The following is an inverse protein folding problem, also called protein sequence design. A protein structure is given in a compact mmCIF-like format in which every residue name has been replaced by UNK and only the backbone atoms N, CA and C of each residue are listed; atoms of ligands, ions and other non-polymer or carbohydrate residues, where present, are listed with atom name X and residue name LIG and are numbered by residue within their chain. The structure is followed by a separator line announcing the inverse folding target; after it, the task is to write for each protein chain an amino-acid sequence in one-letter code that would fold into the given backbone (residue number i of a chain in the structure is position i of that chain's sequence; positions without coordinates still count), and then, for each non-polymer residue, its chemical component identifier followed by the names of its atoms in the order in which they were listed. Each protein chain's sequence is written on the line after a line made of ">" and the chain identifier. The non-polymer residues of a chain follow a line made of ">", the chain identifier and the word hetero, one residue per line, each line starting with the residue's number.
data_IF_485578788639
#
_entry.id   IF_485578788639
#
_cell.length_a   1.000
_cell.length_b   1.000
_cell.length_c   1.000
_cell.angle_alpha   90.00
_cell.angle_beta   90.00
_cell.angle_gamma   90.00
#
_symmetry.space_group_name_H-M   'P 1'
#
loop_
_entity.id
_entity.type
_entity.pdbx_description
1 polymer ?
#
# COMPACT_ATOMS: atom_id res chain seq x y z
N UNK A 1 -6.25 -11.27 5.95
CA UNK A 1 -6.56 -10.42 5.23
C UNK A 1 -6.22 -10.12 3.79
N UNK A 2 -6.28 -9.75 2.62
CA UNK A 2 -6.18 -9.54 0.95
C UNK A 2 -5.13 -8.07 0.75
N UNK A 3 -4.60 -8.47 0.37
CA UNK A 3 -4.04 -6.98 -0.77
C UNK A 3 -4.76 -6.50 -1.55
N UNK A 4 -4.66 -5.11 -1.92
CA UNK A 4 -5.90 -4.60 -2.84
C UNK A 4 -5.45 -5.79 -4.38
N UNK A 5 -4.34 -5.43 -4.55
CA UNK A 5 -4.21 -6.25 -5.86
C UNK A 5 -4.80 -7.88 -5.60
N UNK A 6 -4.11 -8.59 -4.73
CA UNK A 6 -4.99 -9.51 -4.72
C UNK A 6 -6.37 -10.12 -4.32
N UNK A 7 -6.88 -8.76 -4.22
CA UNK A 7 -8.02 -8.85 -4.09
C UNK A 7 -9.01 -8.71 -5.41
N UNK A 8 -8.82 -7.83 -6.10
CA UNK A 8 -8.93 -7.64 -7.54
C UNK A 8 -8.75 -9.21 -8.30
N UNK A 9 -8.14 -9.56 -8.07
CA UNK A 9 -7.78 -10.95 -8.89
C UNK A 9 -8.55 -12.24 -8.69
N UNK A 10 -8.58 -11.91 -7.03
CA UNK A 10 -9.77 -12.86 -6.84
C UNK A 10 -11.19 -12.54 -6.92
N UNK A 11 -11.28 -11.44 -7.55
CA UNK A 11 -13.29 -11.25 -7.69
C UNK A 11 -13.70 -10.32 -6.22
N UNK A 12 -12.90 -10.03 -5.42
CA UNK A 12 -13.52 -9.44 -4.05
C UNK A 12 -13.52 -7.37 -3.89
N UNK A 13 -14.56 -7.43 -5.22
CA UNK A 13 -14.40 -5.78 -4.91
C UNK A 13 -14.87 -4.86 -3.69
N UNK A 14 -14.23 -4.67 -2.96
CA UNK A 14 -14.64 -3.91 -1.64
C UNK A 14 -14.50 -2.70 -1.76
N UNK A 15 -14.74 -1.85 -0.59
CA UNK A 15 -14.44 -0.48 -0.17
C UNK A 15 -13.07 0.30 -0.05
N UNK A 16 -12.13 -0.66 0.10
CA UNK A 16 -10.65 -0.72 0.20
C UNK A 16 -9.73 -0.54 -0.78
N UNK A 17 -11.01 -1.37 -1.79
CA UNK A 17 -10.58 -1.37 -3.38
C UNK A 17 -10.93 -0.62 -4.69
N UNK A 18 -11.96 -0.12 -4.13
CA UNK A 18 -12.55 0.89 -4.52
C UNK A 18 -11.85 2.22 -4.29
N UNK A 19 -11.70 2.55 -3.07
CA UNK A 19 -10.54 3.96 -2.71
C UNK A 19 -9.51 4.05 -2.92
N UNK A 20 -8.92 3.05 -3.06
CA UNK A 20 -7.54 2.60 -3.83
C UNK A 20 -7.38 2.75 -5.16
N UNK A 21 -8.59 2.62 -5.64
CA UNK A 21 -8.97 3.05 -7.38
C UNK A 21 -9.15 4.12 -7.92
N UNK A 22 -10.18 4.72 -6.74
CA UNK A 22 -10.62 6.53 -7.13
C UNK A 22 -9.46 7.56 -8.02
N UNK A 23 -8.35 7.25 -7.18
CA UNK A 23 -6.87 8.21 -7.21
C UNK A 23 -6.76 8.08 -8.86
N UNK A 24 -7.14 7.15 -9.97
CA UNK A 24 -6.81 6.78 -11.46
C UNK A 24 -8.18 7.80 -11.85
N UNK A 25 -7.56 8.14 -13.00
CA UNK A 25 -8.13 8.69 -14.11
C UNK A 25 -8.25 7.94 -15.34
N UNK A 26 -9.14 7.96 -16.81
CA UNK A 26 -8.81 7.58 -17.70
C UNK A 26 -6.97 7.27 -18.38
N UNK A 27 -6.83 6.19 -18.83
CA UNK A 27 -5.35 6.41 -19.29
C UNK A 27 -4.77 5.02 -18.64
N UNK A 28 -3.26 4.97 -18.91
CA UNK A 28 -2.38 3.95 -18.31
C UNK A 28 -1.43 4.50 -17.31
N UNK A 29 -1.52 3.80 -16.34
CA UNK A 29 -0.68 3.64 -15.39
C UNK A 29 0.21 2.97 -15.16
N UNK A 30 1.96 3.17 -15.81
CA UNK A 30 2.58 1.73 -15.55
C UNK A 30 3.43 1.82 -14.05
N UNK A 31 4.13 0.97 -13.52
CA UNK A 31 5.35 1.44 -12.54
C UNK A 31 3.86 1.21 -10.99
N UNK A 32 3.00 0.34 -11.44
CA UNK A 32 2.05 0.39 -9.94
C UNK A 32 2.15 -0.74 -9.20
N UNK A 33 2.01 -0.51 -7.96
CA UNK A 33 1.98 -1.55 -6.61
C UNK A 33 3.30 -2.50 -7.05
N UNK A 34 4.14 -2.20 -7.04
CA UNK A 34 5.72 -2.58 -7.12
C UNK A 34 5.99 -3.46 -5.97
N UNK A 35 6.21 -4.59 -6.25
CA UNK A 35 7.41 -5.85 -5.11
C UNK A 35 8.34 -6.49 -5.50
N UNK A 36 9.15 -6.35 -4.72
CA UNK A 36 10.35 -6.92 -4.47
C UNK A 36 10.47 -7.88 -3.69
N UNK A 37 10.86 -9.27 -3.82
CA UNK A 37 10.74 -10.60 -2.99
C UNK A 37 12.08 -11.05 -2.80
N UNK A 38 12.57 -11.65 -1.92
CA UNK A 38 13.95 -12.19 -1.91
C UNK A 38 13.35 -13.69 -0.70
N UNK A 39 13.31 -14.51 -0.76
CA UNK A 39 13.72 -16.06 0.03
C UNK A 39 14.71 -15.86 0.67
N UNK A 40 15.26 -15.96 1.94
CA UNK A 40 16.47 -15.98 2.35
C UNK A 40 16.37 -17.47 3.58
N UNK A 41 17.11 -17.84 3.86
CA UNK A 41 17.21 -19.21 5.09
C UNK A 41 15.30 -19.78 5.12
N UNK A 42 15.18 -18.60 6.24
CA UNK A 42 14.03 -19.09 6.95
C UNK A 42 12.60 -18.10 6.71
N UNK A 43 13.20 -16.61 6.14
CA UNK A 43 12.46 -15.64 6.28
C UNK A 43 12.43 -14.93 4.75
N UNK A 44 11.73 -14.32 4.66
CA UNK A 44 11.44 -13.55 3.28
C UNK A 44 11.47 -12.19 3.50
N UNK A 45 12.63 -11.56 2.67
CA UNK A 45 12.79 -9.92 2.74
C UNK A 45 12.24 -9.28 1.47
N UNK A 46 10.93 -8.28 2.01
CA UNK A 46 10.03 -7.61 0.57
C UNK A 46 10.21 -6.33 0.90
N UNK A 47 9.80 -6.04 -0.42
CA UNK A 47 10.30 -4.10 -0.95
C UNK A 47 9.27 -4.11 -1.55
N UNK A 48 8.39 -2.79 -1.26
CA UNK A 48 7.20 -2.78 -2.41
C UNK A 48 7.06 -0.87 -2.13
N UNK A 49 6.24 -0.36 -3.30
CA UNK A 49 5.60 1.04 -3.23
C UNK A 49 5.14 1.54 -2.61
N UNK A 50 4.54 2.51 -2.37
CA UNK A 50 3.61 3.23 -1.40
C UNK A 50 2.45 2.63 -1.09
N UNK A 51 1.70 1.92 -1.80
CA UNK A 51 0.48 1.46 -2.52
C UNK A 51 0.28 0.41 -1.06
N UNK A 52 1.32 -0.35 -1.11
CA UNK A 52 1.41 -1.33 0.39
C UNK A 52 1.34 -0.80 1.49
N UNK A 53 1.54 0.29 1.78
CA UNK A 53 1.67 0.90 3.41
C UNK A 53 0.93 0.43 4.47
N UNK A 54 -0.58 0.91 3.90
CA UNK A 54 -1.51 0.53 4.97
C UNK A 54 -1.67 -1.10 5.15
N UNK A 55 -1.54 -1.65 4.05
CA UNK A 55 -2.07 -2.85 4.31
C UNK A 55 -0.57 -3.78 5.43
N UNK A 56 0.72 -3.47 4.88
CA UNK A 56 1.39 -3.88 5.80
C UNK A 56 2.01 -3.36 7.18
N UNK A 57 1.00 -2.21 7.72
CA UNK A 57 0.97 -1.84 8.78
C UNK A 57 -0.06 -2.74 9.26
N UNK A 58 -1.09 -3.05 8.41
CA UNK A 58 -2.42 -3.87 9.41
C UNK A 58 -2.04 -5.18 9.62
N UNK A 59 -1.32 -5.55 8.44
CA UNK A 59 -0.90 -7.10 8.41
C UNK A 59 -0.06 -7.60 9.63
N UNK A 60 0.97 -6.47 10.23
CA UNK A 60 1.89 -6.58 11.12
C UNK A 60 1.45 -6.33 12.37
N UNK A 61 0.50 -5.09 12.56
CA UNK A 61 -0.32 -5.15 14.02
C UNK A 61 -1.20 -6.07 14.10
N UNK A 62 -2.07 -7.21 13.67
CA UNK A 62 -3.07 -8.00 13.94
C UNK A 62 -2.07 -9.50 13.67
N UNK A 63 -0.82 -9.26 13.47
CA UNK A 63 0.17 -10.44 14.30
C UNK A 63 1.11 -9.92 15.30
N UNK A 64 0.60 -9.25 15.79
CA UNK A 64 1.62 -8.06 17.27
C UNK A 64 1.32 -8.09 18.14
N UNK A 65 1.46 -8.28 19.13
CA UNK A 65 1.22 -8.56 20.92
C UNK A 65 2.02 -7.95 21.32
N UNK A 66 1.26 -7.33 22.44
CA UNK A 66 2.04 -6.81 23.66
C UNK A 66 2.40 -5.11 22.93
N UNK A 67 3.24 -4.57 23.83
CA UNK A 67 3.62 -2.71 23.75
C UNK A 67 4.61 -2.61 22.69
N UNK A 68 4.36 -1.84 21.26
CA UNK A 68 5.16 -1.73 20.11
C UNK A 68 5.55 -0.81 20.38
N UNK A 69 7.05 -0.24 20.06
CA UNK A 69 7.61 1.72 19.62
C UNK A 69 6.81 1.43 18.08
N UNK A 70 6.08 3.02 17.68
CA UNK A 70 5.59 3.08 16.64
C UNK A 70 6.42 4.49 16.28
N UNK A 71 7.46 4.02 14.90
CA UNK A 71 7.54 5.41 14.81
C UNK A 71 7.32 5.61 12.92
N UNK A 72 7.26 7.12 12.60
CA UNK A 72 6.73 7.33 11.69
C UNK A 72 5.38 8.24 11.48
N UNK A 73 4.90 8.78 10.28
CA UNK A 73 3.70 9.30 10.23
C UNK A 73 2.50 8.72 9.87
N UNK A 74 1.24 9.55 10.30
CA UNK A 74 -0.07 9.07 9.88
C UNK A 74 -0.52 10.53 8.81
N UNK A 75 -1.06 10.30 7.79
CA UNK A 75 -1.43 11.19 7.12
C UNK A 75 -3.11 11.39 6.35
N UNK A 76 -3.53 12.50 6.73
CA UNK A 76 -5.07 12.52 6.43
C UNK A 76 -5.36 13.98 5.80
N UNK A 77 -6.59 14.01 5.36
CA UNK A 77 -7.21 15.59 5.41
C UNK A 77 -8.02 15.75 6.54
N UNK A 78 -8.26 15.01 7.65
CA UNK A 78 -9.15 15.06 8.28
C UNK A 78 -8.44 15.33 9.97
N UNK A 79 -8.33 15.94 10.57
CA UNK A 79 -7.97 15.90 12.14
C UNK A 79 -8.16 14.32 12.79
N UNK A 80 -7.22 13.63 12.90
CA UNK A 80 -7.30 12.68 13.33
C UNK A 80 -6.94 12.77 14.99
N UNK A 81 -6.20 13.72 15.60
CA UNK A 81 -6.01 13.37 17.08
C UNK A 81 -6.77 13.38 18.14
N UNK A 82 -8.40 13.56 18.40
CA UNK A 82 -9.54 13.41 19.04
C UNK A 82 -9.07 11.83 19.22
N UNK A 83 -9.05 11.09 18.16
CA UNK A 83 -9.23 9.50 18.08
C UNK A 83 -7.96 8.57 18.05
N UNK A 84 -6.60 9.82 18.47
CA UNK A 84 -5.78 8.64 18.99
C UNK A 84 -5.60 8.57 20.38
N UNK A 85 -5.12 7.19 20.78
CA UNK A 85 -4.99 7.10 22.08
C UNK A 85 -3.86 6.81 22.65
N UNK A 86 -2.90 7.35 21.94
CA UNK A 86 -1.14 7.42 22.34
C UNK A 86 -0.97 8.49 21.72
N UNK A 87 0.51 8.91 22.30
CA UNK A 87 1.12 10.10 22.23
C UNK A 87 1.56 10.54 20.64
N UNK A 88 1.22 11.88 20.41
CA UNK A 88 1.68 12.30 19.13
C UNK A 88 2.73 13.06 19.30
N UNK A 89 3.82 12.76 18.62
CA UNK A 89 5.43 13.83 19.30
C UNK A 89 5.01 15.13 18.47
N UNK A 90 4.72 15.54 17.08
CA UNK A 90 4.48 16.90 16.38
C UNK A 90 3.12 16.78 15.41
N UNK A 91 2.84 17.80 14.82
CA UNK A 91 1.56 17.58 14.12
C UNK A 91 1.98 18.93 12.61
N UNK A 92 2.40 18.32 11.49
CA UNK A 92 2.63 19.17 10.40
C UNK A 92 1.11 19.83 9.11
N UNK A 93 1.13 20.51 9.01
CA UNK A 93 0.30 21.06 7.86
C UNK A 93 0.88 21.61 6.63
N UNK A 94 -0.03 21.20 5.83
CA UNK A 94 0.12 21.58 4.35
C UNK A 94 -0.30 21.47 3.35
N UNK A 95 -1.09 22.29 2.92
CA UNK A 95 -1.91 22.11 1.83
C UNK A 95 -3.13 21.24 1.69
N UNK A 96 -3.80 21.95 2.96
CA UNK A 96 -5.17 20.91 3.59
C UNK A 96 -4.89 19.40 3.81
N UNK A 97 -3.56 18.38 3.89
CA UNK A 97 -3.14 17.72 4.46
C UNK A 97 -2.77 17.99 5.62
N UNK A 98 -2.98 16.90 6.71
CA UNK A 98 -2.32 17.20 8.42
C UNK A 98 -1.54 15.97 8.51
N UNK A 99 -0.46 15.81 9.30
CA UNK A 99 0.53 14.71 9.20
C UNK A 99 0.63 14.85 10.67
N UNK A 100 0.69 13.69 11.43
CA UNK A 100 0.90 13.42 12.80
C UNK A 100 2.01 12.42 12.89
N UNK A 101 2.76 12.94 13.37
CA UNK A 101 4.54 12.65 13.33
C UNK A 101 4.33 11.30 14.72
N UNK A 102 4.93 10.36 14.66
CA UNK A 102 4.87 9.52 15.95
C UNK A 102 6.46 9.00 15.92
N UNK A 103 6.12 9.12 17.84
CA UNK A 103 7.49 8.46 18.37
C UNK A 103 6.72 7.92 19.41
N UNK A 104 6.20 7.49 19.57
CA UNK A 104 5.50 6.94 20.77
C UNK A 104 5.63 5.12 20.60
N UNK A 105 5.26 4.89 22.59
CA UNK A 105 4.80 3.44 22.86
C UNK A 105 2.90 3.19 22.59
N UNK A 106 2.69 2.19 21.92
CA UNK A 106 1.29 2.03 22.00
C UNK A 106 0.92 0.37 22.10
N UNK A 107 -0.13 0.28 22.00
CA UNK A 107 -0.52 -1.09 21.59
C UNK A 107 -1.10 -1.99 19.63
N UNK A 108 -1.07 -2.82 19.71
CA UNK A 108 -1.67 -3.35 18.63
C UNK A 108 -3.32 -2.61 18.39
N UNK A 109 -4.20 -2.69 19.35
CA UNK A 109 -5.28 -2.56 18.92
C UNK A 109 -5.78 -1.09 19.07
N UNK A 110 -5.19 -0.36 19.88
CA UNK A 110 -5.06 1.07 19.80
C UNK A 110 -5.20 1.75 18.36
N UNK A 111 -4.10 0.89 17.56
CA UNK A 111 -3.58 1.50 15.98
C UNK A 111 -4.63 0.81 15.26
N UNK A 112 -5.22 -0.13 15.30
CA UNK A 112 -6.02 -0.81 14.73
C UNK A 112 -7.46 -0.42 14.21
N UNK A 113 -7.80 -0.13 15.82
CA UNK A 113 -9.18 0.77 15.65
C UNK A 113 -8.87 1.91 15.04
N UNK A 114 -7.50 2.78 15.47
CA UNK A 114 -7.31 3.83 14.44
C UNK A 114 -7.80 3.71 12.85
N UNK A 115 -7.23 2.90 12.44
CA UNK A 115 -7.14 2.34 11.08
C UNK A 115 -8.65 1.93 10.48
N UNK A 116 -9.43 1.10 11.53
CA UNK A 116 -10.75 0.90 10.97
C UNK A 116 -11.96 2.21 10.81
N UNK A 117 -11.39 2.95 11.76
CA UNK A 117 -12.23 4.55 11.65
C UNK A 117 -11.62 5.24 11.29
N UNK A 118 -10.17 5.41 10.13
CA UNK A 118 -9.71 5.67 9.18
C UNK A 118 -9.24 5.32 8.13
N UNK A 119 -9.96 4.81 7.54
CA UNK A 119 -9.15 3.50 6.58
C UNK A 119 -8.51 4.23 5.26
N UNK A 120 -9.14 5.79 5.12
CA UNK A 120 -8.36 6.31 4.01
C UNK A 120 -7.37 7.23 4.54
N UNK A 121 -6.85 7.43 5.34
CA UNK A 121 -5.57 7.55 6.04
C UNK A 121 -4.22 7.01 5.44
N UNK A 122 -3.33 7.55 5.49
CA UNK A 122 -2.15 7.04 4.63
C UNK A 122 -1.19 6.93 6.01
N UNK A 123 -0.60 5.73 6.42
CA UNK A 123 -0.21 4.82 7.79
C UNK A 123 1.56 4.19 7.14
N UNK A 124 1.99 5.41 7.33
CA UNK A 124 3.46 5.03 6.99
C UNK A 124 4.06 4.90 8.10
N UNK A 125 4.09 3.75 9.14
CA UNK A 125 4.58 3.50 10.21
C UNK A 125 5.64 2.73 10.08
N UNK A 126 6.44 2.70 10.89
CA UNK A 126 7.78 1.43 10.98
C UNK A 126 7.92 1.57 12.65
N UNK A 127 8.17 -0.43 13.02
CA UNK A 127 8.15 -0.79 14.11
C UNK A 127 8.42 -2.15 14.37
N UNK A 128 8.43 -3.21 14.79
CA UNK A 128 9.13 -4.23 15.08
C UNK A 128 8.63 -5.00 16.20
N UNK A 129 7.71 -6.31 15.77
CA UNK A 129 6.96 -6.94 16.91
C UNK A 129 7.60 -8.68 16.43
N UNK A 130 8.17 -10.11 17.15
CA UNK A 130 8.80 -10.74 16.96
C UNK A 130 9.17 -10.49 16.07
N UNK A 131 8.84 -11.34 14.86
CA UNK A 131 9.65 -11.70 13.47
C UNK A 131 9.37 -10.98 12.70
N UNK A 132 8.54 -9.96 12.52
CA UNK A 132 8.38 -9.26 12.23
C UNK A 132 9.21 -7.81 12.19
N UNK A 133 9.76 -7.12 10.98
CA UNK A 133 10.52 -5.55 11.27
C UNK A 133 10.04 -4.98 9.92
N UNK A 134 9.06 -4.18 9.86
CA UNK A 134 8.63 -3.49 9.50
C UNK A 134 9.00 -2.08 9.12
N UNK A 135 9.83 -1.42 8.12
CA UNK A 135 10.08 0.07 7.78
C UNK A 135 9.52 0.59 6.84
N UNK A 136 8.76 1.50 7.01
CA UNK A 136 8.28 2.63 5.93
C UNK A 136 8.97 3.86 5.54
N UNK A 137 9.50 4.32 4.45
CA UNK A 137 10.13 6.00 4.49
C UNK A 137 8.31 6.99 5.12
N UNK A 138 9.17 7.79 5.74
CA UNK A 138 8.00 8.49 6.55
C UNK A 138 8.10 10.17 5.16
N UNK A 139 8.30 9.70 3.88
CA UNK A 139 8.13 10.79 2.91
C UNK A 139 8.02 9.89 1.43
N UNK A 140 7.28 10.26 0.20
CA UNK A 140 7.03 9.64 -0.75
C UNK A 140 8.21 10.06 -1.63
N UNK A 141 9.07 9.00 -2.16
CA UNK A 141 10.24 8.69 -3.05
C UNK A 141 9.68 10.38 -3.58
N UNK A 142 10.52 11.00 -4.04
CA UNK A 142 10.69 12.51 -4.91
C UNK A 142 10.30 11.97 -6.06
N UNK A 143 9.08 12.27 -6.59
CA UNK A 143 8.80 12.56 -8.09
C UNK A 143 10.12 12.93 -8.84
N UNK A 144 10.50 12.11 -9.33
CA UNK A 144 11.72 11.94 -9.96
C UNK A 144 11.71 13.43 -11.09
N UNK A 145 12.10 14.58 -10.74
CA UNK A 145 12.25 15.75 -11.48
C UNK A 145 12.71 15.06 -13.07
N UNK A 146 12.07 15.23 -14.25
CA UNK A 146 12.69 15.36 -15.40
C UNK A 146 14.66 16.06 -15.44
N UNK A 147 15.07 15.22 -15.48
CA UNK A 147 16.72 15.69 -14.95
C UNK A 147 17.67 15.06 -14.25
N UNK A 148 17.03 14.72 -13.17
CA UNK A 148 17.51 12.91 -12.19
C UNK A 148 18.00 12.11 -12.71
N UNK A 149 19.12 12.23 -13.04
CA UNK A 149 19.97 10.99 -13.93
C UNK A 149 20.00 9.71 -12.56
N UNK A 150 18.12 9.26 -12.61
CA UNK A 150 18.25 7.54 -12.58
C UNK A 150 18.85 7.01 -13.57
N UNK A 151 20.31 6.28 -12.91
CA UNK A 151 20.98 5.64 -14.27
C UNK A 151 20.60 5.26 -15.25
N UNK A 152 20.17 5.72 -16.61
CA UNK A 152 19.57 4.98 -17.54
C UNK A 152 19.58 3.33 -17.80
N UNK A 153 18.44 3.27 -17.25
CA UNK A 153 17.90 1.45 -17.20
C UNK A 153 17.18 0.71 -15.47
N UNK A 154 17.14 2.01 -14.82
CA UNK A 154 16.70 1.42 -13.85
C UNK A 154 15.56 2.03 -13.61
N UNK A 155 14.51 1.15 -13.32
CA UNK A 155 13.51 1.68 -13.60
C UNK A 155 12.63 2.18 -11.67
N UNK A 156 11.94 2.61 -11.84
CA UNK A 156 11.23 2.76 -9.82
C UNK A 156 11.08 1.32 -9.26
N UNK A 157 12.16 2.12 -7.94
CA UNK A 157 12.55 0.83 -7.16
C UNK A 157 11.51 0.62 -5.89
N UNK A 158 10.96 -0.52 -5.75
CA UNK A 158 9.87 -0.86 -4.57
C UNK A 158 10.65 -0.70 -3.57
N UNK A 159 11.27 0.32 -3.20
CA UNK A 159 11.84 0.96 -1.56
C UNK A 159 11.44 1.79 -0.54
N UNK A 160 9.66 1.79 -1.40
CA UNK A 160 8.99 2.95 -0.10
C UNK A 160 8.99 1.82 1.49
N UNK A 161 8.53 0.79 1.46
CA UNK A 161 8.49 0.04 2.78
C UNK A 161 9.31 -1.92 2.13
N UNK A 162 10.02 -2.05 3.43
CA UNK A 162 10.37 -2.59 4.02
C UNK A 162 9.99 -3.51 4.84
N UNK A 163 9.43 -5.01 4.77
CA UNK A 163 9.31 -5.60 5.63
C UNK A 163 10.29 -7.11 5.15
N UNK A 164 10.49 -7.50 6.75
CA UNK A 164 11.62 -8.85 6.94
C UNK A 164 10.09 -9.82 7.84
N UNK A 165 9.90 -10.86 7.42
CA UNK A 165 8.95 -11.74 8.13
C UNK A 165 9.05 -13.42 7.85
N UNK A 166 8.71 -14.01 8.01
CA UNK A 166 8.75 -15.72 8.01
C UNK A 166 7.13 -15.78 7.79
N UNK A 167 6.18 -15.01 8.12
CA UNK A 167 4.34 -15.23 7.90
C UNK A 167 4.53 -15.55 6.51
N UNK A 168 4.43 -16.89 6.64
CA UNK A 168 3.34 -17.62 4.67
C UNK A 168 2.36 -16.57 4.27
N UNK A 169 1.36 -16.20 5.00
CA UNK A 169 0.21 -15.46 4.71
C UNK A 169 0.55 -14.39 3.83
N UNK A 170 1.28 -13.80 4.71
CA UNK A 170 1.69 -12.35 3.93
C UNK A 170 2.42 -12.73 2.55
N UNK A 171 3.46 -13.63 2.28
CA UNK A 171 3.88 -14.16 0.97
C UNK A 171 2.68 -14.41 -0.12
N UNK A 172 2.29 -15.30 0.75
CA UNK A 172 1.14 -16.21 -0.61
C UNK A 172 0.21 -15.13 -0.63
N UNK A 173 -0.37 -13.81 0.47
CA UNK A 173 -1.39 -12.97 -0.45
C UNK A 173 -0.61 -12.25 -1.37
N UNK A 174 1.09 -11.88 -1.19
CA UNK A 174 1.64 -10.85 -2.23
C UNK A 174 1.64 -11.72 -3.36
N UNK A 175 2.19 -12.85 -3.45
CA UNK A 175 2.64 -13.92 -4.46
C UNK A 175 1.49 -14.62 -4.47
N UNK A 176 0.57 -14.53 -4.52
CA UNK A 176 -0.54 -15.48 -4.77
C UNK A 176 -0.74 -16.22 -6.17
N UNK A 177 0.00 -16.30 -7.14
CA UNK A 177 -0.06 -16.31 -8.63
C UNK A 177 1.29 -16.85 -8.80
N UNK A 178 2.68 -17.06 -7.76
CA UNK A 178 3.88 -17.61 -7.79
C UNK A 178 4.26 -18.28 -6.68
N UNK A 179 4.17 -19.80 -6.81
CA UNK A 179 4.36 -21.38 -6.01
C UNK A 179 5.70 -20.84 -5.27
N UNK A 180 6.61 -20.95 -5.99
CA UNK A 180 8.38 -20.96 -4.89
C UNK A 180 9.33 -19.51 -6.22
N UNK A 181 10.04 -18.90 -4.92
CA UNK A 181 10.91 -18.37 -6.19
C UNK A 181 12.38 -17.77 -5.27
N UNK A 182 12.90 -17.94 -5.74
CA UNK A 182 14.40 -17.10 -4.83
C UNK A 182 14.93 -15.63 -4.91
N UNK A 183 14.10 -15.11 -5.63
CA UNK A 183 14.20 -13.68 -6.08
C UNK A 183 12.88 -13.31 -7.09
N UNK A 184 12.20 -12.51 -7.06
CA UNK A 184 10.75 -12.02 -7.93
C UNK A 184 10.93 -10.54 -8.01
N UNK A 185 10.54 -10.01 -9.31
CA UNK A 185 9.80 -8.78 -9.10
C UNK A 185 8.77 -8.51 -9.56
N UNK A 186 7.86 -7.71 -9.25
CA UNK A 186 6.42 -7.90 -9.87
C UNK A 186 6.03 -6.08 -10.26
N UNK A 187 5.85 -5.45 -11.09
CA UNK A 187 5.04 -4.33 -11.63
C UNK A 187 3.59 -4.49 -12.10
N UNK A 188 2.68 -4.06 -11.66
CA UNK A 188 1.55 -3.74 -12.06
C UNK A 188 1.49 -2.43 -13.29
N UNK A 189 0.85 -2.65 -14.18
CA UNK A 189 0.11 -1.89 -15.05
C UNK A 189 -1.34 -1.71 -14.99
N UNK A 190 -1.80 -0.77 -14.83
CA UNK A 190 -3.39 -0.25 -14.36
C UNK A 190 -3.97 0.74 -15.47
N UNK A 191 -5.01 0.02 -16.42
CA UNK A 191 -5.91 0.74 -17.88
C UNK A 191 -7.18 0.86 -17.38
N UNK A 192 -7.27 1.94 -16.72
CA UNK A 192 -8.36 2.39 -16.83
C UNK A 192 -8.80 2.84 -17.90
N UNK A 193 -9.84 2.26 -18.44
CA UNK A 193 -10.75 2.23 -19.94
C UNK A 193 -11.97 3.39 -20.00
N UNK A 194 -12.46 2.87 -18.49
CA UNK A 194 -13.87 3.58 -18.53
C UNK A 194 -14.33 3.95 -17.13
N UNK A 195 -15.06 5.54 -16.56
CA UNK A 195 -15.38 6.06 -15.04
C UNK A 195 -16.76 6.24 -15.22
N UNK A 196 -17.62 5.01 -14.56
CA UNK A 196 -19.02 5.29 -13.80
C UNK A 196 -19.21 5.98 -12.94
N UNK A 197 -20.20 7.17 -13.70
CA UNK A 197 -20.26 8.24 -12.90
C UNK A 197 -22.09 7.73 -11.97
N UNK A 198 -22.27 7.37 -10.85
CA UNK A 198 -23.75 7.21 -10.77
C UNK A 198 -24.46 8.66 -10.84
N UNK A 199 -25.93 8.24 -11.68
CA UNK A 199 -26.55 8.96 -11.45
C UNK A 199 -27.33 9.99 -10.66
N UNK A 200 -27.42 10.44 -10.47
CA UNK A 200 -28.08 11.36 -9.73
C UNK A 200 -27.68 12.51 -8.19
N UNK A 201 -26.12 12.36 -8.48
CA UNK A 201 -25.21 13.34 -7.75
C UNK A 201 -24.70 14.66 -8.83
N UNK A 202 -25.15 15.69 -7.72
CA UNK A 202 -24.84 16.79 -8.47
C UNK A 202 -23.42 17.50 -8.03
N UNK A 203 -22.47 17.07 -6.86
CA UNK A 203 -21.39 17.91 -6.45
C UNK A 203 -19.87 16.66 -6.74
N UNK A 204 -19.47 17.49 -7.17
CA UNK A 204 -17.78 17.26 -8.03
C UNK A 204 -16.99 15.87 -7.29
N UNK A 205 -16.97 16.47 -5.63
CA UNK A 205 -16.73 15.59 -4.78
C UNK A 205 -17.22 14.51 -4.45
N UNK A 206 -18.37 14.37 -4.26
CA UNK A 206 -19.24 13.27 -3.67
C UNK A 206 -19.05 11.77 -5.76
N UNK A 207 -19.46 12.61 -6.61
CA UNK A 207 -19.14 12.42 -8.10
C UNK A 207 -17.73 11.00 -7.80
N UNK A 208 -17.06 12.16 -7.50
CA UNK A 208 -15.29 11.25 -7.67
C UNK A 208 -15.39 10.34 -6.78
N UNK A 209 -15.95 10.34 -6.11
CA UNK A 209 -16.19 9.77 -4.45
C UNK A 209 -16.95 8.25 -4.52
N UNK A 210 -17.72 8.61 -5.40
CA UNK A 210 -18.73 7.17 -5.63
C UNK A 210 -18.87 6.44 -7.27
N UNK A 211 -17.70 7.15 -7.92
CA UNK A 211 -17.78 6.81 -9.95
C UNK A 211 -16.75 5.53 -9.46
N UNK A 212 -17.35 4.35 -10.43
CA UNK A 212 -16.36 3.29 -9.97
C UNK A 212 -15.45 3.55 -11.40
N UNK A 213 -14.76 2.53 -11.30
CA UNK A 213 -13.48 2.34 -12.72
C UNK A 213 -13.45 0.93 -12.86
N UNK A 214 -13.17 0.81 -14.55
CA UNK A 214 -13.70 -0.09 -14.99
C UNK A 214 -12.25 -0.12 -16.26
N UNK A 215 -11.43 -0.88 -15.79
CA UNK A 215 -10.20 -1.30 -16.05
C UNK A 215 -9.52 -2.83 -16.73
N UNK A 216 -8.31 -2.76 -16.91
CA UNK A 216 -7.42 -4.02 -16.90
C UNK A 216 -6.42 -3.73 -15.55
N UNK A 217 -5.91 -4.85 -15.21
CA UNK A 217 -4.14 -5.08 -14.27
C UNK A 217 -4.05 -5.76 -15.23
N UNK A 218 -2.69 -5.32 -15.61
CA UNK A 218 -1.59 -6.52 -16.13
C UNK A 218 -0.39 -6.79 -14.88
N UNK A 219 -0.30 -7.20 -14.50
CA UNK A 219 0.66 -8.18 -13.61
C UNK A 219 1.81 -8.53 -14.46
N UNK A 220 2.89 -8.00 -14.34
CA UNK A 220 4.15 -8.47 -14.59
C UNK A 220 4.79 -9.55 -13.46
N UNK A 221 5.37 -10.44 -13.97
CA UNK A 221 5.65 -11.19 -12.97
C UNK A 221 7.68 -11.13 -13.58
N UNK A 222 8.82 -10.85 -12.73
CA UNK A 222 10.17 -11.92 -12.79
C UNK A 222 10.84 -12.73 -11.93
N UNK A 223 10.52 -13.74 -12.09
CA UNK A 223 11.13 -14.98 -11.39
C UNK A 223 12.06 -15.77 -11.80
N UNK A 224 12.90 -15.61 -10.62
CA UNK A 224 14.69 -16.38 -11.14
C UNK A 224 14.90 -15.80 -11.96
N UNK A 225 14.60 -14.47 -12.98
CA UNK A 225 14.97 -14.19 -14.61
C UNK A 225 13.87 -14.45 -15.48
N UNK A 226 13.10 -15.14 -15.23
CA UNK A 226 11.81 -15.64 -16.34
C UNK A 226 11.02 -14.25 -15.79
N UNK A 227 10.23 -14.36 -17.14
CA UNK A 227 9.37 -13.04 -17.12
C UNK A 227 7.84 -13.47 -17.45
N UNK A 228 6.92 -13.43 -16.49
CA UNK A 228 5.11 -14.26 -17.27
C UNK A 228 4.54 -12.80 -16.95
N UNK A 229 3.27 -12.76 -17.40
CA UNK A 229 2.42 -12.09 -17.45
C UNK A 229 0.81 -12.33 -17.42
N UNK A 230 0.44 -11.47 -16.59
CA UNK A 230 -1.07 -12.13 -16.38
C UNK A 230 -1.81 -10.80 -16.39
N UNK A 231 -3.10 -10.86 -16.84
CA UNK A 231 -4.24 -9.73 -16.96
C UNK A 231 -5.61 -10.27 -16.26
N UNK A 232 -6.07 -8.93 -15.79
CA UNK A 232 -7.04 -9.19 -15.14
C UNK A 232 -8.28 -7.99 -14.87
N UNK A 233 -9.68 -8.09 -15.66
CA UNK A 233 -10.69 -7.04 -16.13
C UNK A 233 -11.07 -6.87 -14.13
N UNK A 234 -11.31 -5.69 -13.82
CA UNK A 234 -12.29 -4.98 -12.76
C UNK A 234 -12.93 -3.95 -13.13
N UNK A 235 -14.04 -3.83 -11.99
CA UNK A 235 -14.97 -2.71 -11.72
C UNK A 235 -14.62 -2.35 -10.73
N UNK A 236 -13.86 -1.20 -9.94
CA UNK A 236 -13.73 -1.21 -8.45
C UNK A 236 -14.37 0.28 -8.10
#
# INVERSE_FOLDING_TARGET
>A
MKSVINKVFSDEMDEEVHTDFVKYSRGVFENRYLIEGKKQKDKWSIKTSCEFANFFVRAVLENASGELNIKGIIVSTSDLRSDCEFEIDNVKRYMGIKQLVLNCSTTPEKMLSLMDKHPRAFYALSFSSGDYNLKIKAKPPKSGKPGNKTKKGEGPKADFCSLKTSNKEIIEDLFFDVPEFKEIKINHTIEIKDIEIPSGITTPEEMRKKAKRKGIIKRKSIIDGKEEITEKEFVG
#
